data_IF_201664758511
#
_entry.id   IF_201664758511
#
_cell.length_a   1.000
_cell.length_b   1.000
_cell.length_c   1.000
_cell.angle_alpha   90.00
_cell.angle_beta   90.00
_cell.angle_gamma   90.00
#
_symmetry.space_group_name_H-M   'P 1'
#
loop_
_entity.id
_entity.type
_entity.pdbx_description
1 polymer ?
#
# COMPACT_ATOMS: atom_id res chain seq x y z
N UNK A 1 11.64 -10.09 24.38
CA UNK A 1 10.86 -8.88 23.93
C UNK A 1 10.93 -7.57 23.22
N UNK A 2 11.21 -6.88 22.67
CA UNK A 2 11.38 -5.25 22.64
C UNK A 2 9.70 -4.80 22.67
N UNK A 3 9.95 -3.88 23.69
CA UNK A 3 8.85 -3.14 23.93
C UNK A 3 8.81 -2.14 22.99
N UNK A 4 6.91 -1.89 22.46
CA UNK A 4 7.03 -1.25 21.37
C UNK A 4 7.06 -0.01 21.89
N UNK A 5 8.00 1.31 20.95
CA UNK A 5 7.66 1.94 21.12
C UNK A 5 6.95 3.20 21.67
N UNK A 6 6.50 4.06 22.52
CA UNK A 6 5.54 5.12 23.09
C UNK A 6 5.06 5.57 21.38
N UNK A 7 5.82 6.19 20.27
CA UNK A 7 5.35 6.99 19.12
C UNK A 7 4.13 5.95 18.26
N UNK A 8 5.02 4.42 18.04
CA UNK A 8 4.99 3.40 17.08
C UNK A 8 3.24 2.79 17.91
N UNK A 9 3.23 2.86 18.83
CA UNK A 9 1.88 2.38 19.53
C UNK A 9 1.09 3.76 19.47
N UNK A 10 0.75 5.16 19.09
CA UNK A 10 0.15 5.79 19.05
C UNK A 10 -0.57 5.38 17.73
N UNK A 11 0.56 5.76 16.68
CA UNK A 11 0.13 5.65 15.57
C UNK A 11 -0.44 4.01 15.01
N UNK A 12 -0.41 2.94 15.72
CA UNK A 12 -1.09 1.69 15.85
C UNK A 12 -2.62 1.57 16.31
N UNK A 13 -2.50 2.56 17.29
CA UNK A 13 -4.09 3.17 18.07
C UNK A 13 -4.74 4.35 17.31
N UNK A 14 -4.47 4.78 16.69
CA UNK A 14 -5.00 5.88 15.41
C UNK A 14 -5.42 4.77 14.47
N UNK A 15 -4.55 4.10 14.02
CA UNK A 15 -5.10 3.06 12.54
C UNK A 15 -5.87 1.94 13.01
N UNK A 16 -6.21 1.55 14.36
CA UNK A 16 -7.44 0.53 14.84
C UNK A 16 -8.75 1.63 15.24
N UNK A 17 -8.15 2.60 15.68
CA UNK A 17 -9.48 3.55 15.58
C UNK A 17 -10.03 3.63 14.07
N UNK A 18 -9.34 3.83 13.55
CA UNK A 18 -10.12 4.27 12.11
C UNK A 18 -10.56 2.76 11.20
N UNK A 19 -10.36 1.87 11.65
CA UNK A 19 -11.37 0.65 11.73
C UNK A 19 -12.63 0.15 12.60
N UNK A 20 -12.82 0.92 13.32
CA UNK A 20 -13.83 1.24 13.99
C UNK A 20 -13.85 0.29 15.33
N UNK A 21 -12.22 0.04 15.83
CA UNK A 21 -11.96 -0.89 16.98
C UNK A 21 -12.99 0.06 18.11
N UNK A 22 -13.07 -0.69 19.21
CA UNK A 22 -13.30 -0.08 20.44
C UNK A 22 -11.86 -0.16 21.38
N UNK A 23 -11.96 1.37 21.89
CA UNK A 23 -10.82 1.71 23.50
C UNK A 23 -10.40 0.10 23.88
N UNK A 24 -11.18 -0.87 24.66
CA UNK A 24 -10.74 -1.60 24.79
C UNK A 24 -10.70 -2.95 24.01
N UNK A 25 -11.14 -3.25 22.96
CA UNK A 25 -10.37 -4.33 21.85
C UNK A 25 -9.20 -4.01 21.90
N UNK A 26 -8.50 -2.56 21.08
CA UNK A 26 -7.80 -2.21 21.08
C UNK A 26 -6.45 -2.11 22.49
N UNK A 27 -7.01 -2.08 23.96
CA UNK A 27 -5.75 -2.36 24.70
C UNK A 27 -5.25 -3.91 24.69
N UNK A 28 -7.01 -4.37 24.44
CA UNK A 28 -6.49 -6.07 24.38
C UNK A 28 -5.75 -6.83 23.52
N UNK A 29 -5.18 -6.26 22.36
CA UNK A 29 -4.91 -6.34 21.38
C UNK A 29 -3.71 -6.21 21.25
N UNK A 30 -3.25 -4.85 21.90
CA UNK A 30 -1.90 -4.07 22.09
C UNK A 30 -1.22 -4.72 23.37
N UNK A 31 -2.19 -5.33 24.53
CA UNK A 31 -1.66 -5.66 25.63
C UNK A 31 -1.50 -4.82 26.72
N UNK A 32 -2.01 -3.96 26.32
CA UNK A 32 -1.63 -2.36 27.70
C UNK A 32 -2.95 -2.24 28.02
N UNK A 33 -2.71 -1.37 29.06
CA UNK A 33 -4.55 -0.89 29.97
C UNK A 33 -5.05 0.50 28.90
N UNK A 34 -6.35 0.19 29.41
CA UNK A 34 -7.38 1.08 28.73
C UNK A 34 -6.85 2.46 28.77
N UNK A 35 -6.74 2.87 30.17
CA UNK A 35 -6.12 4.64 30.42
C UNK A 35 -4.97 5.00 29.40
N UNK A 36 -3.78 3.68 28.64
CA UNK A 36 -2.77 4.13 28.00
C UNK A 36 -3.71 4.06 26.85
N UNK A 37 -4.19 3.25 26.10
CA UNK A 37 -5.25 3.96 24.94
C UNK A 37 -6.22 5.32 24.62
N UNK A 38 -6.39 5.43 26.32
CA UNK A 38 -7.06 6.98 26.26
C UNK A 38 -5.87 8.15 26.49
N UNK A 39 -4.91 7.67 26.71
CA UNK A 39 -3.91 9.05 26.86
C UNK A 39 -3.24 8.95 26.03
N UNK A 40 -3.22 7.88 24.64
CA UNK A 40 -2.27 8.00 23.07
C UNK A 40 -3.54 8.25 22.62
N UNK A 41 -5.24 8.33 22.66
CA UNK A 41 -6.03 9.18 21.81
C UNK A 41 -6.15 10.61 22.20
N UNK A 42 -5.92 10.98 23.38
CA UNK A 42 -5.54 12.49 23.63
C UNK A 42 -4.85 13.11 23.04
N UNK A 43 -3.27 12.79 23.26
CA UNK A 43 -2.34 12.88 22.48
C UNK A 43 -1.90 12.14 20.94
N UNK A 44 -2.88 12.52 19.68
CA UNK A 44 -2.60 12.23 18.68
C UNK A 44 -0.95 11.92 18.36
N UNK A 45 -0.54 10.97 17.39
CA UNK A 45 0.59 11.32 16.67
C UNK A 45 0.85 12.58 16.38
N UNK A 46 2.20 13.37 16.14
CA UNK A 46 2.29 14.17 15.29
C UNK A 46 1.61 13.62 13.90
N UNK A 47 0.97 14.76 13.18
CA UNK A 47 0.59 14.10 11.38
C UNK A 47 1.53 13.45 10.89
N UNK A 48 1.60 12.32 10.71
CA UNK A 48 2.60 11.62 9.78
C UNK A 48 2.88 12.45 8.51
N UNK A 49 4.63 12.69 8.80
CA UNK A 49 4.74 13.79 7.35
C UNK A 49 3.82 13.31 6.21
N UNK A 50 3.46 13.72 5.66
CA UNK A 50 2.09 13.65 4.66
C UNK A 50 2.42 12.89 3.69
N UNK A 51 3.00 11.57 3.72
CA UNK A 51 3.78 10.61 3.06
C UNK A 51 3.52 11.13 1.82
N UNK A 52 4.77 11.50 0.94
CA UNK A 52 4.81 13.08 0.23
C UNK A 52 4.36 12.07 -1.14
N UNK A 53 3.44 12.18 -1.49
CA UNK A 53 2.39 11.77 -2.07
C UNK A 53 3.39 11.48 -3.25
N UNK A 54 3.49 9.93 -4.27
CA UNK A 54 4.80 9.88 -4.19
C UNK A 54 5.10 11.16 -5.04
N UNK A 55 6.32 11.37 -5.09
CA UNK A 55 6.44 12.65 -5.77
C UNK A 55 6.76 12.02 -7.42
N UNK A 56 5.28 12.64 -8.07
CA UNK A 56 5.34 12.50 -8.94
C UNK A 56 5.96 13.60 -9.64
N UNK A 57 7.28 13.33 -9.34
CA UNK A 57 8.04 14.04 -11.03
C UNK A 57 7.37 13.66 -11.79
N UNK A 58 7.30 14.38 -12.87
CA UNK A 58 7.07 14.02 -14.12
C UNK A 58 8.14 13.25 -14.97
N UNK A 59 7.79 12.16 -14.13
CA UNK A 59 7.81 11.08 -14.79
C UNK A 59 7.35 10.41 -15.56
N UNK A 60 8.00 10.62 -17.42
CA UNK A 60 7.29 10.27 -18.17
C UNK A 60 6.41 8.72 -18.16
N UNK A 61 5.22 9.29 -18.46
CA UNK A 61 4.37 8.19 -18.35
C UNK A 61 5.00 6.73 -19.05
N UNK A 62 4.74 6.20 -18.15
CA UNK A 62 5.62 4.41 -19.08
C UNK A 62 4.14 4.42 -19.75
N UNK A 63 4.39 5.35 -20.94
CA UNK A 63 3.30 5.14 -22.31
C UNK A 63 3.92 3.98 -23.02
N UNK A 64 2.82 2.41 -22.40
CA UNK A 64 3.45 1.76 -23.55
C UNK A 64 2.45 1.94 -24.64
N UNK A 65 3.57 2.02 -25.69
CA UNK A 65 3.01 2.14 -27.11
C UNK A 65 2.28 0.75 -27.17
N UNK A 66 1.14 1.01 -27.40
CA UNK A 66 0.00 0.24 -27.28
C UNK A 66 -0.20 -0.11 -29.27
N UNK A 67 0.46 -1.12 -29.92
CA UNK A 67 0.19 -1.09 -31.14
C UNK A 67 -0.83 -1.92 -31.63
N UNK A 68 -1.35 -1.62 -32.36
CA UNK A 68 -2.68 -1.69 -33.11
C UNK A 68 -3.39 -3.35 -32.51
N UNK A 69 -2.59 -4.61 -32.70
CA UNK A 69 -3.29 -5.85 -32.59
C UNK A 69 -3.53 -5.97 -30.99
N UNK A 70 -2.60 -4.74 -30.11
CA UNK A 70 -2.70 -5.16 -28.68
C UNK A 70 -3.86 -4.17 -28.30
N UNK A 71 -3.81 -3.44 -28.94
CA UNK A 71 -5.50 -2.44 -28.83
C UNK A 71 -6.38 -3.54 -28.69
N UNK A 72 -6.80 -3.91 -29.83
CA UNK A 72 -7.76 -5.15 -30.34
C UNK A 72 -8.31 -6.20 -29.01
N UNK A 73 -7.03 -6.82 -28.95
CA UNK A 73 -6.54 -7.73 -27.78
C UNK A 73 -7.59 -7.15 -26.48
N UNK A 74 -6.82 -6.22 -26.36
CA UNK A 74 -7.61 -5.42 -24.87
C UNK A 74 -8.89 -4.91 -24.77
N UNK A 75 -9.40 -4.78 -25.95
CA UNK A 75 -10.96 -4.68 -26.48
C UNK A 75 -11.88 -5.85 -26.30
N UNK A 76 -11.86 -6.70 -26.63
CA UNK A 76 -11.93 -7.99 -26.81
C UNK A 76 -11.93 -8.61 -24.91
N UNK A 77 -10.85 -8.48 -25.02
CA UNK A 77 -10.89 -8.41 -23.34
C UNK A 77 -11.36 -7.81 -22.44
N UNK A 78 -11.72 -6.40 -22.28
CA UNK A 78 -12.66 -5.42 -21.61
C UNK A 78 -14.08 -6.03 -21.64
N UNK A 79 -14.51 -6.93 -23.63
CA UNK A 79 -15.93 -6.72 -23.63
C UNK A 79 -16.31 -8.13 -22.65
N UNK A 80 -15.50 -9.25 -23.07
CA UNK A 80 -15.27 -10.55 -21.83
C UNK A 80 -15.08 -10.38 -20.76
N UNK A 81 -14.55 -9.10 -20.18
CA UNK A 81 -14.64 -9.13 -18.33
C UNK A 81 -15.56 -7.95 -17.70
N UNK A 82 -16.02 -7.82 -18.39
CA UNK A 82 -17.65 -6.80 -18.44
C UNK A 82 -17.16 -5.68 -17.17
N UNK A 83 -16.15 -4.46 -18.06
CA UNK A 83 -15.91 -3.44 -17.51
C UNK A 83 -15.07 -2.70 -17.47
N UNK A 84 -14.75 -1.41 -17.60
CA UNK A 84 -13.46 -0.71 -17.25
C UNK A 84 -12.51 -1.19 -15.79
N UNK A 85 -11.34 -1.30 -16.38
CA UNK A 85 -10.62 -1.39 -15.06
C UNK A 85 -11.13 -0.89 -13.82
N UNK A 86 -11.39 -1.41 -12.77
CA UNK A 86 -11.42 -0.59 -11.42
C UNK A 86 -10.23 -0.18 -10.99
N UNK A 87 -10.12 0.78 -10.52
CA UNK A 87 -8.76 1.42 -9.50
C UNK A 87 -7.84 0.22 -8.76
N UNK A 88 -8.40 -0.83 -8.44
CA UNK A 88 -8.17 -1.75 -7.70
C UNK A 88 -7.53 -2.72 -8.09
N UNK A 89 -8.30 -3.01 -9.63
CA UNK A 89 -7.21 -4.17 -10.46
C UNK A 89 -6.42 -3.60 -11.21
N UNK A 90 -6.33 -1.80 -11.68
CA UNK A 90 -5.19 -1.41 -11.69
C UNK A 90 -3.92 -1.11 -11.16
N UNK A 91 -3.90 -1.11 -9.63
CA UNK A 91 -3.20 -1.11 -8.38
C UNK A 91 -2.56 -2.56 -8.35
N UNK A 92 -2.92 -3.90 -8.40
CA UNK A 92 -3.37 -5.22 -8.25
C UNK A 92 -1.94 -5.54 -9.96
N UNK A 93 -2.87 -5.01 -11.16
CA UNK A 93 -1.67 -5.18 -12.30
C UNK A 93 -0.51 -4.60 -12.10
N UNK A 94 -0.72 -3.57 -11.41
CA UNK A 94 0.80 -2.55 -11.19
C UNK A 94 2.12 -3.29 -10.29
N UNK A 95 1.20 -4.17 -9.15
CA UNK A 95 2.01 -4.92 -8.11
C UNK A 95 2.65 -5.88 -8.97
N UNK A 96 1.84 -6.93 -9.52
CA UNK A 96 2.39 -8.12 -10.09
C UNK A 96 2.89 -7.57 -10.94
N UNK A 97 3.54 -6.62 -12.19
CA UNK A 97 4.53 -5.89 -13.09
C UNK A 97 5.96 -6.00 -12.10
N UNK A 98 5.65 -5.24 -11.06
CA UNK A 98 6.90 -4.45 -10.45
C UNK A 98 7.35 -5.89 -9.46
N UNK A 99 6.82 -7.16 -9.10
CA UNK A 99 6.97 -8.49 -8.67
C UNK A 99 7.72 -8.43 -9.74
N UNK A 100 7.23 -8.94 -10.84
CA UNK A 100 7.73 -10.04 -12.04
C UNK A 100 9.09 -9.25 -12.44
N UNK A 101 9.24 -7.76 -12.33
CA UNK A 101 10.24 -7.32 -12.84
C UNK A 101 11.88 -7.42 -11.89
N UNK A 102 11.03 -7.51 -10.67
CA UNK A 102 12.07 -7.52 -9.36
C UNK A 102 12.93 -9.14 -9.36
N UNK A 103 12.11 -9.91 -9.54
CA UNK A 103 12.20 -11.82 -9.76
C UNK A 103 13.09 -11.47 -11.31
N UNK A 104 12.92 -10.74 -12.52
CA UNK A 104 13.30 -11.05 -13.18
C UNK A 104 14.94 -10.62 -13.19
N UNK A 105 15.15 -9.59 -12.41
CA UNK A 105 16.31 -9.01 -12.09
C UNK A 105 17.35 -9.91 -10.98
N UNK A 106 16.60 -10.27 -10.54
CA UNK A 106 17.13 -11.39 -9.45
C UNK A 106 17.87 -12.45 -9.74
N UNK A 107 17.11 -13.20 -10.89
CA UNK A 107 17.32 -14.80 -11.52
C UNK A 107 18.45 -14.28 -13.12
N UNK A 108 18.67 -12.92 -13.43
CA UNK A 108 19.41 -12.43 -13.99
C UNK A 108 21.24 -12.39 -12.74
N UNK A 109 21.61 -13.72 -13.64
CA UNK A 109 23.39 -13.96 -13.34
C UNK A 109 24.33 -12.53 -13.49
N UNK A 110 25.16 -12.26 -12.37
CA UNK A 110 25.67 -11.37 -12.67
C UNK A 110 26.55 -11.57 -14.09
N UNK A 111 26.55 -10.59 -15.10
CA UNK A 111 27.87 -10.67 -16.22
C UNK A 111 29.05 -10.37 -15.91
N UNK A 112 29.56 -11.10 -15.42
CA UNK A 112 31.15 -11.16 -15.17
C UNK A 112 31.81 -10.52 -16.80
N UNK A 113 32.15 -9.18 -16.95
CA UNK A 113 33.09 -8.59 -18.09
C UNK A 113 34.20 -8.82 -16.81
#
# INVERSE_FOLDING_TARGET
>A
MAAMSREVRRIVVAHLTERRMDPAQIAAELGVSRETVRRDLLNPPPPAPAAAGPDVADGEDLVLRLDEPLRESLTVLREVCSGPDTVAQRVAAARAAIHATADSIRERPPVRT
#
